data_IF_956701812781
#
_entry.id   IF_956701812781
#
_cell.length_a   1.000
_cell.length_b   1.000
_cell.length_c   1.000
_cell.angle_alpha   90.00
_cell.angle_beta   90.00
_cell.angle_gamma   90.00
#
_symmetry.space_group_name_H-M   'P 1'
#
loop_
_entity.id
_entity.type
_entity.pdbx_description
1 polymer ?
#
# COMPACT_ATOMS: atom_id res chain seq x y z
N UNK A 1 -33.45 -42.75 -20.79
CA UNK A 1 -33.45 -41.64 -21.15
C UNK A 1 -33.97 -40.34 -20.81
N UNK A 2 -35.10 -40.43 -20.64
CA UNK A 2 -36.01 -39.25 -19.82
C UNK A 2 -35.20 -39.21 -18.68
N UNK A 3 -34.90 -40.21 -18.03
CA UNK A 3 -34.54 -39.79 -15.90
C UNK A 3 -33.32 -39.91 -16.22
N UNK A 4 -32.15 -40.55 -17.00
CA UNK A 4 -31.33 -39.63 -17.05
C UNK A 4 -30.62 -38.36 -17.87
N UNK A 5 -31.73 -37.81 -18.47
CA UNK A 5 -31.36 -36.49 -18.45
C UNK A 5 -31.97 -35.44 -17.78
N UNK A 6 -32.85 -35.74 -16.84
CA UNK A 6 -33.20 -35.11 -15.52
C UNK A 6 -32.71 -35.26 -14.50
N UNK A 7 -31.99 -36.25 -14.42
CA UNK A 7 -30.54 -36.18 -13.58
C UNK A 7 -29.41 -35.64 -13.75
N UNK A 8 -29.17 -35.30 -15.19
CA UNK A 8 -28.18 -34.17 -15.50
C UNK A 8 -28.37 -32.95 -15.11
N UNK A 9 -29.94 -32.52 -15.68
CA UNK A 9 -30.24 -31.49 -15.51
C UNK A 9 -30.08 -31.03 -14.23
N UNK A 10 -30.77 -31.79 -13.01
CA UNK A 10 -30.37 -31.27 -11.68
C UNK A 10 -28.60 -31.19 -11.55
N UNK A 11 -27.91 -32.33 -11.74
CA UNK A 11 -26.19 -32.42 -11.44
C UNK A 11 -26.16 -30.79 -12.17
N UNK A 12 -26.30 -30.29 -13.13
CA UNK A 12 -25.76 -29.14 -13.86
C UNK A 12 -26.37 -27.83 -12.79
N UNK A 13 -27.40 -28.04 -12.63
CA UNK A 13 -28.46 -27.44 -11.54
C UNK A 13 -27.29 -26.84 -10.28
N UNK A 14 -27.48 -27.95 -9.55
CA UNK A 14 -26.58 -28.27 -8.69
C UNK A 14 -25.19 -27.53 -8.61
N UNK A 15 -24.25 -28.41 -9.67
CA UNK A 15 -23.42 -27.56 -9.92
C UNK A 15 -23.17 -26.04 -9.96
N UNK A 16 -23.93 -25.42 -11.06
CA UNK A 16 -24.11 -23.82 -11.29
C UNK A 16 -24.40 -23.36 -9.77
N UNK A 17 -25.42 -23.98 -8.83
CA UNK A 17 -25.28 -23.20 -8.12
C UNK A 17 -24.12 -23.89 -6.63
N UNK A 18 -23.51 -24.39 -6.90
CA UNK A 18 -22.18 -24.46 -5.55
C UNK A 18 -21.37 -23.52 -6.60
N UNK A 19 -21.06 -23.18 -7.86
CA UNK A 19 -19.86 -22.54 -8.18
C UNK A 19 -20.35 -21.21 -8.13
N UNK A 20 -21.39 -20.51 -7.94
CA UNK A 20 -21.93 -19.35 -7.30
C UNK A 20 -21.56 -19.09 -6.14
N UNK A 21 -21.90 -20.23 -4.73
CA UNK A 21 -21.85 -20.30 -4.12
C UNK A 21 -20.25 -20.08 -3.34
N UNK A 22 -19.36 -20.46 -4.31
CA UNK A 22 -18.06 -20.57 -3.77
C UNK A 22 -17.65 -19.75 -4.18
N UNK A 23 -17.97 -18.73 -5.73
CA UNK A 23 -17.60 -17.21 -5.98
C UNK A 23 -18.13 -16.23 -4.71
N UNK A 24 -19.01 -16.29 -4.65
CA UNK A 24 -19.74 -15.52 -3.27
C UNK A 24 -18.60 -15.74 -2.06
N UNK A 25 -18.45 -16.94 -1.73
CA UNK A 25 -17.35 -17.48 -0.55
C UNK A 25 -16.05 -16.93 -1.14
N UNK A 26 -15.54 -16.37 -1.85
CA UNK A 26 -14.08 -16.13 -2.56
C UNK A 26 -14.32 -14.56 -2.29
N UNK A 27 -15.16 -13.55 -2.78
CA UNK A 27 -15.40 -12.22 -2.89
C UNK A 27 -15.46 -12.15 -0.83
N UNK A 28 -16.21 -12.48 -0.45
CA UNK A 28 -16.40 -12.21 1.12
C UNK A 28 -14.89 -12.83 1.58
N UNK A 29 -14.49 -13.60 1.28
CA UNK A 29 -12.97 -13.63 2.09
C UNK A 29 -12.30 -12.74 1.44
N UNK A 30 -12.24 -12.06 0.62
CA UNK A 30 -11.11 -11.54 -0.56
C UNK A 30 -11.81 -9.79 0.49
N UNK A 31 -12.95 -9.89 0.69
CA UNK A 31 -13.23 -8.65 1.43
C UNK A 31 -12.79 -8.60 2.82
N UNK A 32 -13.29 -9.59 3.91
CA UNK A 32 -12.46 -9.64 5.10
C UNK A 32 -10.65 -9.43 4.96
N UNK A 33 -10.42 -10.13 4.15
CA UNK A 33 -9.00 -10.24 4.23
C UNK A 33 -8.62 -8.32 4.04
N UNK A 34 -9.05 -7.68 2.49
CA UNK A 34 -8.80 -6.27 2.81
C UNK A 34 -9.40 -5.39 4.16
N UNK A 35 -10.24 -5.88 4.37
CA UNK A 35 -10.19 -5.07 6.30
C UNK A 35 -9.41 -5.52 7.12
N UNK A 36 -9.30 -6.85 7.41
CA UNK A 36 -7.86 -7.38 8.01
C UNK A 36 -6.37 -6.69 7.30
N UNK A 37 -6.50 -6.22 6.68
CA UNK A 37 -5.58 -5.81 6.36
C UNK A 37 -5.30 -3.94 6.96
N UNK A 38 -6.41 -3.34 6.50
CA UNK A 38 -6.78 -1.78 7.00
C UNK A 38 -6.76 -1.87 8.32
N UNK A 39 -7.31 -2.82 9.01
CA UNK A 39 -7.41 -3.11 10.63
C UNK A 39 -5.84 -2.98 11.22
N UNK A 40 -5.05 -3.92 10.39
CA UNK A 40 -3.49 -3.80 11.00
C UNK A 40 -2.71 -2.66 10.80
N UNK A 41 -3.12 -1.96 9.14
CA UNK A 41 -2.33 -0.56 9.42
C UNK A 41 -2.93 0.58 10.52
N UNK A 42 -4.26 0.67 10.62
CA UNK A 42 -4.83 1.47 11.54
C UNK A 42 -3.83 1.29 13.14
N UNK A 43 -4.11 -0.51 13.11
CA UNK A 43 -3.73 -0.82 14.72
C UNK A 43 -2.07 -0.44 14.78
N UNK A 44 -1.22 -0.12 14.21
CA UNK A 44 0.26 0.38 13.25
C UNK A 44 -0.08 1.52 13.51
N UNK A 45 -0.40 2.13 12.70
CA UNK A 45 -0.69 3.78 13.46
C UNK A 45 -1.16 4.27 14.18
N UNK A 46 -2.16 3.66 15.31
CA UNK A 46 -2.38 4.15 16.27
C UNK A 46 -1.09 3.93 17.60
N UNK A 47 -0.63 2.69 17.27
CA UNK A 47 0.52 1.67 18.38
C UNK A 47 1.58 3.21 17.75
N UNK A 48 2.11 3.44 16.88
CA UNK A 48 3.24 4.82 16.41
C UNK A 48 2.61 6.00 16.99
N UNK A 49 1.57 6.54 17.15
CA UNK A 49 1.05 7.93 17.63
C UNK A 49 1.18 7.73 18.93
N UNK A 50 0.80 6.53 19.50
CA UNK A 50 0.93 6.65 21.24
C UNK A 50 2.29 6.07 21.66
N UNK A 51 3.28 5.78 20.78
CA UNK A 51 4.55 5.63 21.38
C UNK A 51 5.30 7.07 21.02
N UNK A 52 4.88 8.20 19.96
CA UNK A 52 4.80 9.49 19.86
C UNK A 52 4.77 10.66 21.46
N UNK A 53 3.21 10.01 21.45
CA UNK A 53 2.81 10.78 22.64
C UNK A 53 3.42 10.36 23.94
N UNK A 54 3.74 9.09 24.16
CA UNK A 54 4.54 8.75 25.15
C UNK A 54 5.73 9.87 25.19
N UNK A 55 6.46 9.94 24.13
CA UNK A 55 8.03 10.54 24.14
C UNK A 55 7.67 11.90 24.82
N UNK A 56 6.75 12.36 23.85
CA UNK A 56 6.16 14.00 24.32
C UNK A 56 6.55 14.19 25.73
N UNK A 57 4.99 13.49 26.31
CA UNK A 57 5.03 13.17 27.93
C UNK A 57 6.08 13.51 28.62
N UNK A 58 7.11 12.15 28.35
CA UNK A 58 8.40 12.31 28.87
C UNK A 58 9.22 13.56 28.90
N UNK A 59 9.25 14.06 27.78
CA UNK A 59 10.37 15.45 27.39
C UNK A 59 9.27 16.34 28.31
N UNK A 60 8.40 16.83 28.18
CA UNK A 60 7.35 17.55 28.86
C UNK A 60 7.40 17.38 30.33
N UNK A 61 7.58 16.27 30.79
CA UNK A 61 7.48 16.16 32.44
C UNK A 61 9.40 16.25 32.78
N UNK A 62 9.96 16.08 31.87
CA UNK A 62 11.13 16.44 32.14
C UNK A 62 11.68 18.08 32.36
N UNK A 63 11.14 18.61 30.75
CA UNK A 63 11.18 20.37 31.03
C UNK A 63 9.86 20.72 32.27
N UNK A 64 9.16 19.83 32.88
CA UNK A 64 8.58 20.91 34.00
C UNK A 64 9.71 20.55 35.58
N UNK A 65 9.79 19.51 35.45
CA UNK A 65 11.17 19.49 36.68
C UNK A 65 11.86 19.93 36.11
N UNK A 66 12.70 20.56 35.28
CA UNK A 66 13.86 21.32 35.43
C UNK A 66 13.05 22.79 35.72
N UNK A 67 11.83 22.92 35.45
CA UNK A 67 11.58 24.56 35.43
C UNK A 67 11.04 24.75 37.47
N UNK A 68 10.46 23.67 37.39
CA UNK A 68 10.55 23.15 39.40
C UNK A 68 11.94 23.65 40.00
N UNK A 69 12.49 22.73 39.80
CA UNK A 69 14.08 22.82 40.23
C UNK A 69 14.67 24.87 40.00
N UNK A 70 14.65 25.37 38.61
CA UNK A 70 15.02 26.32 38.56
C UNK A 70 14.09 27.32 39.61
N UNK A 71 12.54 27.19 39.69
CA UNK A 71 11.87 27.94 40.58
C UNK A 71 12.57 27.93 41.98
N UNK A 72 13.02 26.54 42.33
CA UNK A 72 13.08 26.40 43.76
C UNK A 72 14.52 26.78 44.06
N UNK A 73 15.57 26.89 43.25
CA UNK A 73 16.93 27.60 43.29
C UNK A 73 16.61 29.15 43.26
N UNK A 74 16.07 29.88 42.35
CA UNK A 74 15.74 31.37 42.49
C UNK A 74 14.92 31.71 43.51
N UNK A 75 13.78 30.60 44.60
CA UNK A 75 13.37 31.11 45.72
C UNK A 75 14.59 30.98 46.83
N UNK A 76 15.76 30.30 46.55
CA UNK A 76 16.82 30.08 47.71
C UNK A 76 17.59 31.14 47.37
N UNK A 77 18.02 31.72 46.43
CA UNK A 77 18.88 32.61 45.95
C UNK A 77 18.10 34.63 46.67
N UNK A 78 16.98 34.53 46.39
CA UNK A 78 15.91 35.78 47.19
C UNK A 78 15.57 34.94 48.73
N UNK A 79 15.91 34.19 48.95
CA UNK A 79 16.18 34.41 50.51
C UNK A 79 17.41 34.58 51.13
N UNK A 80 18.55 33.87 50.43
CA UNK A 80 19.89 34.15 50.73
C UNK A 80 20.09 36.07 50.46
N UNK A 81 19.46 36.42 49.81
CA UNK A 81 19.64 37.63 49.24
C UNK A 81 19.12 38.75 50.52
N UNK A 82 18.15 38.32 50.88
CA UNK A 82 17.30 38.66 51.82
C UNK A 82 17.80 38.89 53.18
N UNK A 83 18.03 37.53 53.57
CA UNK A 83 19.22 37.36 54.82
C UNK A 83 20.34 38.19 54.91
N UNK A 84 21.16 38.49 53.76
CA UNK A 84 21.97 39.20 53.90
C UNK A 84 21.95 40.57 53.83
N UNK A 85 21.04 41.35 53.21
CA UNK A 85 20.09 42.93 53.37
C UNK A 85 19.86 42.82 54.89
N UNK A 86 19.60 41.83 55.02
CA UNK A 86 18.79 42.65 56.83
C UNK A 86 19.93 42.27 57.58
N UNK A 87 20.77 41.40 57.50
CA UNK A 87 22.22 41.72 57.99
C UNK A 87 23.68 42.53 57.83
N UNK A 88 23.32 43.15 56.81
CA UNK A 88 24.03 44.63 56.16
C UNK A 88 23.52 45.72 56.99
N UNK A 89 22.20 45.41 57.07
CA UNK A 89 21.34 46.95 57.70
C UNK A 89 21.50 46.74 59.00
N UNK A 90 21.47 45.35 59.74
CA UNK A 90 21.77 45.84 61.11
C UNK A 90 23.11 45.82 61.25
N UNK A 91 24.47 45.57 61.15
CA UNK A 91 25.47 45.81 60.95
C UNK A 91 26.07 47.57 60.69
N UNK A 92 25.47 48.18 59.48
CA UNK A 92 25.12 49.46 59.13
C UNK A 92 24.22 50.67 60.58
N UNK A 93 23.18 49.46 61.13
CA UNK A 93 22.58 50.45 62.22
C UNK A 93 23.57 50.48 62.97
N UNK A 94 24.04 49.44 63.63
CA UNK A 94 25.49 49.55 64.43
C UNK A 94 26.17 50.62 64.39
N UNK A 95 27.00 50.45 62.89
CA UNK A 95 27.85 51.29 63.13
C UNK A 95 27.30 52.63 63.31
N UNK A 96 26.01 53.14 62.83
CA UNK A 96 25.60 54.27 62.92
C UNK A 96 25.70 54.90 64.37
N UNK A 97 25.00 53.70 65.74
CA UNK A 97 25.11 53.70 66.88
C UNK A 97 26.62 53.97 67.54
N UNK A 98 27.87 52.91 66.58
CA UNK A 98 29.18 53.48 67.37
C UNK A 98 29.52 54.44 67.09
N UNK A 99 29.64 55.42 66.01
CA UNK A 99 29.86 56.37 65.28
C UNK A 99 29.11 57.99 66.12
N UNK A 100 27.89 57.41 66.76
CA UNK A 100 26.72 58.40 67.49
C UNK A 100 27.43 58.75 68.94
N UNK A 101 29.11 57.69 69.39
CA UNK A 101 29.28 57.53 71.18
C UNK A 101 30.73 58.08 70.98
N UNK A 102 31.84 58.61 70.02
CA UNK A 102 33.23 58.73 70.33
C UNK A 102 34.13 59.40 69.61
N UNK A 103 33.86 60.62 70.44
CA UNK A 103 35.03 61.53 69.93
C UNK A 103 34.87 62.59 71.25
N UNK A 104 35.32 62.10 72.58
CA UNK A 104 36.30 63.49 73.28
C UNK A 104 37.49 62.75 73.69
N UNK A 105 38.69 63.98 72.93
CA UNK A 105 40.08 63.03 72.51
C UNK A 105 40.90 64.19 73.86
N UNK A 106 41.20 63.87 74.65
CA UNK A 106 42.27 64.18 75.77
C UNK A 106 43.52 63.54 75.82
N UNK A 107 44.83 64.58 75.52
CA UNK A 107 45.60 64.57 75.26
C UNK A 107 46.76 64.31 76.11
N UNK A 108 47.32 63.29 76.81
CA UNK A 108 48.65 63.06 77.40
C UNK A 108 49.98 62.48 76.02
N UNK A 109 50.93 64.04 76.77
CA UNK A 109 52.28 63.37 75.31
C UNK A 109 52.65 62.02 75.46
N UNK A 110 52.48 61.54 74.15
CA UNK A 110 53.13 60.75 73.83
C UNK A 110 54.55 61.02 72.71
N UNK A 111 55.44 60.39 72.63
CA UNK A 111 56.61 61.06 71.56
C UNK A 111 55.52 60.71 70.07
N UNK A 112 55.03 61.96 69.66
CA UNK A 112 53.96 62.40 68.72
C UNK A 112 54.68 61.92 67.30
N UNK A 113 56.26 62.22 67.38
CA UNK A 113 56.84 61.84 66.21
C UNK A 113 56.84 60.51 65.33
N UNK A 114 57.04 59.32 66.84
CA UNK A 114 56.42 58.36 66.12
C UNK A 114 55.37 57.44 66.00
N UNK A 115 54.87 57.92 66.67
CA UNK A 115 53.25 58.09 66.82
C UNK A 115 52.43 57.92 65.15
N UNK A 116 52.92 59.38 64.68
CA UNK A 116 52.30 59.91 63.38
C UNK A 116 53.49 59.18 62.52
N UNK A 117 54.52 58.90 62.34
CA UNK A 117 55.30 57.95 61.48
C UNK A 117 54.20 56.66 61.61
N UNK A 118 53.86 56.16 62.64
CA UNK A 118 53.61 54.52 62.15
C UNK A 118 51.89 55.14 62.35
N UNK A 119 51.00 55.99 61.81
CA UNK A 119 49.97 56.14 61.55
C UNK A 119 50.18 56.60 59.99
N UNK A 120 51.30 56.95 59.37
CA UNK A 120 51.88 56.96 57.86
C UNK A 120 52.16 55.74 57.62
N UNK A 121 52.93 55.12 58.01
CA UNK A 121 52.88 53.63 57.86
C UNK A 121 51.77 52.34 57.33
N UNK A 122 50.69 52.89 58.28
CA UNK A 122 49.56 52.34 58.06
C UNK A 122 48.65 52.81 57.41
N UNK A 123 48.86 54.03 56.87
CA UNK A 123 48.13 54.59 55.87
C UNK A 123 48.93 54.07 54.31
N UNK A 124 49.79 54.17 54.67
CA UNK A 124 50.56 53.95 53.38
C UNK A 124 50.54 52.13 53.12
N UNK A 125 50.42 51.42 53.88
CA UNK A 125 50.23 50.21 54.15
C UNK A 125 48.91 50.16 53.55
N UNK A 126 47.80 50.69 54.40
CA UNK A 126 46.87 50.20 53.53
C UNK A 126 46.18 50.68 51.96
N UNK A 127 46.05 52.04 51.87
CA UNK A 127 46.53 52.33 50.60
C UNK A 127 47.15 51.34 49.71
N UNK A 128 48.74 50.53 49.82
CA UNK A 128 49.10 49.36 49.26
C UNK A 128 48.28 48.44 48.99
N UNK A 129 47.47 48.23 50.26
CA UNK A 129 46.44 47.02 50.27
C UNK A 129 45.33 47.25 49.31
N UNK A 130 44.70 48.50 49.37
CA UNK A 130 43.46 48.46 49.00
C UNK A 130 43.81 48.37 46.99
N UNK A 131 44.96 48.92 46.88
CA UNK A 131 45.12 49.19 45.05
C UNK A 131 45.49 48.21 44.90
N UNK A 132 46.39 46.83 44.99
CA UNK A 132 46.42 45.86 44.98
C UNK A 132 44.85 44.56 44.89
N UNK A 133 44.31 44.79 46.14
CA UNK A 133 43.04 44.03 46.23
C UNK A 133 42.00 44.57 45.07
N UNK A 134 42.14 45.85 44.62
CA UNK A 134 41.65 46.43 43.54
C UNK A 134 41.98 46.26 42.07
N UNK A 135 42.97 45.69 42.07
CA UNK A 135 43.37 45.35 41.10
C UNK A 135 43.28 43.56 40.83
N UNK A 136 43.64 43.05 41.98
CA UNK A 136 42.88 41.44 41.59
C UNK A 136 41.57 41.37 41.52
N UNK A 137 41.07 42.58 42.06
CA UNK A 137 39.39 42.06 41.52
C UNK A 137 39.44 42.45 40.53
N UNK A 138 39.81 43.69 39.83
CA UNK A 138 39.22 44.04 38.54
C UNK A 138 40.03 42.82 37.37
N UNK A 139 41.05 42.29 37.95
CA UNK A 139 41.48 41.13 36.77
C UNK A 139 40.86 39.84 36.95
N UNK A 140 40.16 39.62 38.01
CA UNK A 140 39.41 38.40 38.48
C UNK A 140 38.12 38.73 37.68
N UNK A 141 37.57 39.95 37.86
CA UNK A 141 36.12 40.34 36.53
C UNK A 141 36.18 40.21 35.48
N UNK A 142 37.24 40.79 35.06
CA UNK A 142 37.71 41.01 33.50
C UNK A 142 37.93 39.42 32.97
N UNK A 143 38.72 38.08 33.67
CA UNK A 143 38.82 37.20 33.32
C UNK A 143 37.47 36.09 33.32
N UNK A 144 36.82 36.79 34.48
CA UNK A 144 35.14 36.45 33.75
C UNK A 144 34.32 36.62 33.33
N UNK A 145 34.55 37.87 32.99
CA UNK A 145 33.87 38.25 31.61
C UNK A 145 34.04 38.35 30.36
N UNK A 146 35.59 37.57 30.07
CA UNK A 146 36.18 37.17 29.11
C UNK A 146 35.95 35.42 28.75
N UNK A 147 35.72 34.44 30.18
CA UNK A 147 35.45 33.48 30.14
C UNK A 147 34.38 33.54 30.09
N UNK A 148 33.18 34.48 30.25
CA UNK A 148 31.80 34.21 29.61
C UNK A 148 31.43 34.64 28.77
N UNK A 149 31.72 35.52 28.01
CA UNK A 149 31.84 35.94 26.63
C UNK A 149 32.50 34.57 25.71
N UNK A 150 33.45 33.91 26.01
CA UNK A 150 34.00 33.14 25.29
C UNK A 150 32.67 31.84 25.28
N UNK A 151 32.34 31.60 26.79
CA UNK A 151 31.83 30.17 26.57
C UNK A 151 30.34 30.34 25.48
N UNK A 152 29.33 31.78 25.62
CA UNK A 152 28.57 32.51 25.06
C UNK A 152 28.85 32.36 23.07
N UNK A 153 30.08 32.70 23.43
CA UNK A 153 30.67 32.21 21.80
C UNK A 153 30.64 31.07 21.39
N UNK A 154 30.79 30.37 21.70
CA UNK A 154 31.10 28.72 21.85
C UNK A 154 29.43 28.27 21.94
N UNK A 155 28.81 28.56 22.77
CA UNK A 155 27.14 28.19 22.65
C UNK A 155 26.56 28.79 21.61
N UNK A 156 26.92 29.84 21.06
CA UNK A 156 26.48 30.47 19.72
C UNK A 156 26.67 29.97 18.28
N UNK A 157 28.01 29.06 18.42
CA UNK A 157 29.16 28.68 16.96
C UNK A 157 28.13 26.96 17.21
N UNK A 158 27.85 26.42 18.22
CA UNK A 158 27.52 25.09 18.41
C UNK A 158 25.96 25.23 18.01
N UNK A 159 24.88 25.89 18.45
CA UNK A 159 23.49 26.06 17.95
C UNK A 159 23.69 26.69 16.50
N UNK A 160 24.42 26.79 16.14
CA UNK A 160 24.60 27.57 14.42
C UNK A 160 24.73 26.45 13.95
N UNK A 161 25.52 25.27 14.23
CA UNK A 161 26.09 24.20 13.54
C UNK A 161 24.72 22.97 13.35
N UNK A 162 23.94 22.68 14.29
CA UNK A 162 23.04 22.23 15.25
C UNK A 162 22.16 23.01 13.88
N UNK A 163 21.54 24.05 13.82
CA UNK A 163 20.75 24.25 12.84
C UNK A 163 21.27 24.50 11.12
N UNK A 164 22.38 24.65 10.81
CA UNK A 164 22.87 24.22 9.64
C UNK A 164 22.12 22.50 9.39
N UNK A 165 22.61 21.75 10.43
CA UNK A 165 22.97 20.22 10.54
C UNK A 165 21.42 20.04 10.12
N UNK A 166 20.25 20.54 10.82
CA UNK A 166 18.47 20.32 10.58
C UNK A 166 18.43 20.95 9.34
N UNK A 167 18.89 22.24 9.07
CA UNK A 167 18.73 22.33 7.71
C UNK A 167 19.00 21.72 6.09
N UNK A 168 19.92 21.03 6.50
CA UNK A 168 20.35 19.50 5.72
C UNK A 168 19.75 18.82 5.81
N UNK A 169 19.10 18.04 6.70
CA UNK A 169 18.23 17.02 7.06
C UNK A 169 16.98 17.46 6.59
N UNK A 170 16.52 18.86 6.77
CA UNK A 170 15.18 19.32 5.96
C UNK A 170 14.99 18.96 4.45
N UNK A 171 16.39 19.50 3.75
CA UNK A 171 16.56 19.55 2.53
C UNK A 171 16.98 17.91 2.08
N UNK A 172 17.56 17.11 2.65
CA UNK A 172 17.96 15.55 2.40
C UNK A 172 16.22 14.96 2.46
N UNK A 173 15.49 15.17 3.21
CA UNK A 173 13.89 14.39 3.82
C UNK A 173 13.21 14.96 2.49
N UNK A 174 13.42 16.37 1.75
CA UNK A 174 12.26 17.06 0.87
C UNK A 174 12.64 16.49 -0.80
N UNK A 175 14.13 16.46 -1.01
CA UNK A 175 14.37 15.42 -1.88
C UNK A 175 13.88 14.57 -2.17
N UNK A 176 14.11 13.04 -0.52
CA UNK A 176 13.38 11.82 -0.30
C UNK A 176 12.07 12.10 -0.97
N UNK A 177 11.38 12.82 -0.12
CA UNK A 177 9.95 12.60 -0.26
C UNK A 177 9.17 13.08 -1.83
N UNK A 178 10.56 13.85 -2.62
CA UNK A 178 10.07 14.00 -4.02
C UNK A 178 10.53 13.15 -5.34
N UNK A 179 11.52 12.32 -4.67
CA UNK A 179 12.07 11.19 -5.28
C UNK A 179 11.00 10.21 -5.31
N UNK A 180 10.00 9.77 -4.36
CA UNK A 180 8.79 8.87 -3.44
C UNK A 180 7.56 9.35 -4.36
N UNK A 181 7.57 10.13 -4.61
CA UNK A 181 5.97 10.80 -4.94
C UNK A 181 6.46 10.83 -6.73
N UNK A 182 7.61 10.90 -7.40
CA UNK A 182 7.93 10.65 -8.94
C UNK A 182 7.74 9.23 -8.86
N UNK A 183 8.32 8.04 -8.05
CA UNK A 183 8.03 6.49 -7.93
C UNK A 183 7.14 6.37 -8.12
N UNK A 184 5.66 6.79 -6.77
CA UNK A 184 4.63 6.61 -6.73
C UNK A 184 3.82 6.93 -7.51
N UNK A 185 3.93 7.93 -8.56
CA UNK A 185 3.22 8.68 -9.63
C UNK A 185 3.82 7.58 -10.89
N UNK A 186 4.55 7.04 -11.38
CA UNK A 186 4.98 6.36 -11.84
C UNK A 186 4.57 5.23 -12.17
N UNK A 187 4.37 4.59 -11.00
CA UNK A 187 3.87 3.37 -10.55
C UNK A 187 2.09 3.19 -10.56
N UNK A 188 1.49 4.42 -10.38
CA UNK A 188 -0.19 4.53 -10.80
C UNK A 188 0.22 4.87 -11.66
N UNK A 189 0.69 5.06 -13.10
CA UNK A 189 0.58 5.31 -14.68
C UNK A 189 0.86 3.70 -14.90
N UNK A 190 1.98 3.04 -14.32
CA UNK A 190 2.08 1.75 -14.80
C UNK A 190 0.77 1.00 -14.78
N UNK A 191 0.24 0.88 -13.41
CA UNK A 191 -1.00 0.39 -13.06
C UNK A 191 -2.12 0.87 -14.22
N UNK A 192 -2.37 1.79 -14.32
CA UNK A 192 -3.51 2.30 -15.39
C UNK A 192 -3.52 1.66 -16.31
N UNK A 193 -1.80 1.87 -16.87
CA UNK A 193 -1.67 1.54 -18.23
C UNK A 193 -1.72 -0.66 -18.63
N UNK A 194 -1.35 -0.91 -17.50
CA UNK A 194 -2.05 -2.20 -17.19
C UNK A 194 -3.41 -2.35 -17.47
N UNK A 195 -4.02 -1.83 -16.32
CA UNK A 195 -5.27 -2.34 -16.49
C UNK A 195 -6.13 -1.58 -17.69
N UNK A 196 -5.92 -1.05 -18.37
CA UNK A 196 -6.69 -0.65 -19.76
C UNK A 196 -5.91 -1.69 -20.66
N UNK A 197 -4.65 -1.92 -20.82
CA UNK A 197 -4.10 -3.27 -21.55
C UNK A 197 -5.32 -4.19 -21.27
N UNK A 198 -5.45 -4.85 -20.10
CA UNK A 198 -5.84 -6.38 -20.17
C UNK A 198 -7.26 -5.92 -20.17
N UNK A 199 -7.85 -4.95 -19.89
CA UNK A 199 -9.48 -4.22 -20.11
C UNK A 199 -9.69 -4.46 -21.61
N UNK A 200 -8.19 -3.65 -22.48
CA UNK A 200 -8.97 -4.07 -24.03
C UNK A 200 -8.50 -5.57 -24.02
N UNK A 201 -7.84 -6.22 -23.99
CA UNK A 201 -7.68 -7.83 -24.04
C UNK A 201 -9.22 -8.97 -24.20
N UNK A 202 -9.28 -8.18 -22.90
CA UNK A 202 -10.58 -8.80 -22.37
C UNK A 202 -11.39 -8.72 -23.32
N UNK A 203 -12.22 -7.07 -23.31
CA UNK A 203 -12.72 -6.75 -24.80
C UNK A 203 -12.49 -7.68 -25.86
N UNK A 204 -11.17 -7.70 -26.52
CA UNK A 204 -11.14 -8.61 -27.93
C UNK A 204 -11.65 -10.22 -27.93
N UNK A 205 -11.11 -10.52 -26.40
CA UNK A 205 -11.63 -11.94 -26.26
C UNK A 205 -12.91 -11.88 -26.62
N UNK A 206 -13.59 -11.12 -25.43
CA UNK A 206 -15.51 -11.08 -25.77
C UNK A 206 -15.70 -11.22 -27.10
N UNK A 207 -15.27 -9.50 -27.88
CA UNK A 207 -15.87 -9.99 -29.21
C UNK A 207 -15.18 -11.14 -29.99
N UNK A 208 -13.97 -11.92 -29.83
CA UNK A 208 -13.86 -13.19 -30.71
C UNK A 208 -14.78 -14.22 -30.11
N UNK A 209 -15.62 -14.44 -29.06
CA UNK A 209 -16.23 -15.25 -28.43
C UNK A 209 -17.60 -14.77 -29.05
N UNK A 210 -17.73 -13.62 -29.34
CA UNK A 210 -19.29 -13.29 -30.03
C UNK A 210 -19.46 -13.60 -31.31
N UNK A 211 -17.89 -13.75 -32.37
CA UNK A 211 -17.83 -13.78 -33.92
C UNK A 211 -17.99 -15.14 -33.98
N UNK A 212 -17.62 -15.91 -32.85
CA UNK A 212 -17.40 -17.66 -33.13
C UNK A 212 -19.02 -18.10 -32.81
N UNK A 213 -19.77 -17.68 -31.51
CA UNK A 213 -21.19 -18.35 -31.45
C UNK A 213 -21.86 -17.78 -32.61
N UNK A 214 -21.59 -16.76 -33.28
CA UNK A 214 -22.35 -16.17 -34.27
C UNK A 214 -22.34 -17.36 -35.51
N UNK A 215 -20.90 -17.63 -35.53
CA UNK A 215 -20.67 -18.79 -36.72
C UNK A 215 -20.83 -19.80 -36.35
N UNK A 216 -20.99 -20.49 -35.44
CA UNK A 216 -21.95 -21.46 -35.01
C UNK A 216 -22.81 -21.23 -35.54
N UNK A 217 -24.07 -19.98 -35.24
CA UNK A 217 -25.36 -19.90 -35.17
C UNK A 217 -25.32 -20.25 -36.28
N UNK A 218 -24.86 -19.70 -37.63
CA UNK A 218 -25.18 -19.28 -38.71
C UNK A 218 -24.47 -21.27 -39.21
N UNK A 219 -23.96 -21.62 -38.88
CA UNK A 219 -24.03 -23.17 -39.60
C UNK A 219 -25.10 -24.11 -38.57
N UNK A 220 -25.51 -23.58 -38.04
CA UNK A 220 -26.50 -24.44 -36.96
C UNK A 220 -27.63 -24.02 -38.60
N UNK A 221 -28.34 -23.19 -38.23
CA UNK A 221 -29.29 -22.86 -39.52
C UNK A 221 -29.10 -23.07 -40.79
N UNK A 222 -27.93 -23.18 -41.56
CA UNK A 222 -27.45 -23.68 -42.46
C UNK A 222 -27.95 -25.22 -42.54
N UNK A 223 -27.23 -26.23 -41.73
CA UNK A 223 -27.83 -27.37 -41.29
C UNK A 223 -29.31 -27.70 -41.35
N UNK A 224 -29.76 -27.28 -40.49
CA UNK A 224 -31.04 -27.07 -40.81
C UNK A 224 -32.10 -26.97 -42.08
N UNK A 225 -31.37 -26.38 -42.74
CA UNK A 225 -31.71 -25.75 -44.52
C UNK A 225 -31.54 -27.14 -45.11
N UNK A 226 -30.19 -27.43 -44.72
CA UNK A 226 -29.75 -29.04 -45.43
C UNK A 226 -30.78 -29.73 -45.67
N UNK A 227 -31.21 -29.82 -43.99
CA UNK A 227 -31.87 -30.95 -43.46
C UNK A 227 -33.26 -31.29 -43.95
N UNK A 228 -33.81 -29.93 -44.54
CA UNK A 228 -35.42 -30.09 -44.96
C UNK A 228 -34.95 -30.38 -46.70
N UNK A 229 -33.87 -29.89 -46.78
CA UNK A 229 -33.44 -29.95 -48.61
C UNK A 229 -33.74 -31.33 -48.80
N UNK A 230 -32.81 -32.35 -48.16
CA UNK A 230 -32.83 -33.86 -48.42
C UNK A 230 -34.32 -34.50 -47.92
N UNK A 231 -34.98 -34.17 -46.90
CA UNK A 231 -36.19 -34.55 -46.36
C UNK A 231 -37.26 -34.69 -48.06
N UNK A 232 -36.97 -33.25 -48.69
CA UNK A 232 -37.76 -32.75 -49.38
C UNK A 232 -37.39 -33.80 -50.20
N UNK A 233 -36.16 -34.04 -50.88
CA UNK A 233 -35.52 -34.76 -51.92
C UNK A 233 -35.82 -36.27 -51.99
N UNK A 234 -36.11 -36.42 -50.47
CA UNK A 234 -36.39 -37.98 -50.01
C UNK A 234 -37.72 -38.06 -50.38
N UNK A 235 -39.12 -37.39 -49.79
CA UNK A 235 -40.14 -37.33 -50.24
C UNK A 235 -40.07 -37.90 -52.02
N UNK A 236 -39.78 -36.82 -52.89
CA UNK A 236 -39.92 -36.98 -54.31
C UNK A 236 -39.28 -38.24 -54.79
N UNK A 237 -38.30 -39.18 -54.03
CA UNK A 237 -37.58 -40.25 -54.56
C UNK A 237 -38.81 -41.42 -54.17
N UNK A 238 -39.20 -41.13 -52.96
CA UNK A 238 -40.03 -42.28 -52.14
C UNK A 238 -41.37 -41.72 -53.00
N UNK A 239 -42.00 -41.13 -53.77
CA UNK A 239 -43.10 -41.05 -54.52
C UNK A 239 -42.62 -41.34 -56.28
N UNK A 240 -41.39 -41.22 -56.28
CA UNK A 240 -40.61 -42.20 -58.03
C UNK A 240 -40.60 -43.34 -57.78
N UNK A 241 -40.46 -44.02 -56.92
CA UNK A 241 -40.04 -45.53 -56.29
C UNK A 241 -41.81 -45.74 -56.15
N UNK A 242 -42.97 -45.39 -55.86
CA UNK A 242 -43.96 -45.76 -56.09
C UNK A 242 -44.54 -45.71 -57.08
N UNK A 243 -44.26 -44.67 -58.08
CA UNK A 243 -43.89 -44.63 -59.19
C UNK A 243 -44.21 -45.81 -60.52
N UNK A 244 -42.55 -45.96 -60.06
CA UNK A 244 -41.44 -46.96 -60.26
C UNK A 244 -42.48 -48.91 -60.29
N UNK A 245 -42.74 -48.84 -59.01
CA UNK A 245 -43.45 -50.25 -58.42
C UNK A 245 -44.94 -50.06 -59.25
N UNK A 246 -45.42 -49.25 -59.22
CA UNK A 246 -47.21 -49.23 -60.17
C UNK A 246 -46.81 -49.53 -61.53
N UNK A 247 -45.40 -48.85 -62.28
CA UNK A 247 -45.37 -49.07 -63.64
C UNK A 247 -44.64 -50.92 -64.37
N UNK A 248 -43.76 -51.13 -63.11
CA UNK A 248 -43.97 -52.38 -63.25
C UNK A 248 -44.90 -53.52 -63.17
N UNK A 249 -45.81 -53.26 -61.95
CA UNK A 249 -47.15 -53.61 -61.88
C UNK A 249 -48.12 -53.82 -63.00
N UNK A 250 -48.30 -52.81 -63.76
CA UNK A 250 -48.89 -52.66 -64.93
C UNK A 250 -48.25 -53.21 -66.09
N UNK A 251 -46.84 -53.15 -66.42
CA UNK A 251 -46.02 -54.20 -67.27
C UNK A 251 -46.17 -55.80 -67.16
N UNK A 252 -46.04 -56.37 -66.15
CA UNK A 252 -46.30 -57.31 -65.24
C UNK A 252 -47.73 -57.95 -65.96
N UNK A 253 -48.59 -57.12 -65.65
CA UNK A 253 -50.08 -57.36 -66.08
C UNK A 253 -50.40 -57.69 -67.93
N UNK A 254 -49.54 -57.00 -68.59
CA UNK A 254 -49.40 -56.90 -69.91
C UNK A 254 -48.50 -58.10 -70.75
N UNK A 255 -47.72 -58.40 -69.39
CA UNK A 255 -46.92 -60.04 -70.22
C UNK A 255 -47.98 -61.16 -70.19
N UNK A 256 -48.61 -61.16 -68.58
CA UNK A 256 -49.59 -62.18 -68.72
C UNK A 256 -51.06 -62.17 -70.01
N UNK A 257 -51.26 -61.32 -70.56
CA UNK A 257 -52.36 -61.21 -72.00
C UNK A 257 -50.92 -61.66 -73.23
N UNK A 258 -49.73 -61.40 -72.78
CA UNK A 258 -48.86 -61.80 -74.48
C UNK A 258 -48.47 -63.41 -73.93
N UNK A 259 -48.03 -64.23 -72.95
CA UNK A 259 -48.17 -65.35 -72.39
C UNK A 259 -49.16 -66.36 -72.61
N UNK A 260 -50.31 -66.17 -73.26
CA UNK A 260 -51.48 -67.02 -74.04
C UNK A 260 -51.47 -66.75 -75.40
N UNK A 261 -50.14 -65.56 -75.98
CA UNK A 261 -50.41 -66.08 -77.32
C UNK A 261 -48.80 -66.35 -78.07
N UNK A 262 -47.83 -66.70 -76.73
CA UNK A 262 -46.17 -67.09 -77.67
C UNK A 262 -45.91 -68.87 -76.72
N UNK A 263 -46.19 -69.57 -77.25
CA UNK A 263 -45.14 -71.05 -76.32
C UNK A 263 -44.39 -70.75 -77.50
N UNK A 264 -43.04 -70.95 -76.69
CA UNK A 264 -42.27 -71.45 -77.40
C UNK A 264 -40.96 -70.16 -77.78
N UNK A 265 -39.95 -69.81 -76.66
CA UNK A 265 -38.70 -70.60 -76.92
C UNK A 265 -37.79 -69.82 -75.73
N UNK A 266 -37.60 -70.56 -74.79
CA UNK A 266 -36.09 -70.45 -74.00
C UNK A 266 -34.99 -71.61 -74.54
N UNK A 267 -33.91 -71.34 -73.52
CA UNK A 267 -33.32 -70.73 -72.67
C UNK A 267 -31.75 -70.56 -73.07
N UNK A 268 -30.97 -69.60 -71.89
CA UNK A 268 -29.96 -69.62 -71.84
C UNK A 268 -29.30 -67.91 -70.84
N UNK A 269 -29.86 -67.57 -69.93
CA UNK A 269 -28.84 -68.09 -68.73
C UNK A 269 -27.59 -67.36 -68.86
N UNK A 270 -27.60 -65.89 -67.90
CA UNK A 270 -26.79 -65.70 -66.34
C UNK A 270 -25.13 -64.92 -67.02
N UNK A 271 -25.05 -63.74 -66.45
CA UNK A 271 -25.00 -63.76 -65.10
C UNK A 271 -24.89 -62.48 -64.61
N UNK A 272 -25.43 -61.92 -63.57
CA UNK A 272 -25.68 -60.40 -63.19
C UNK A 272 -23.95 -60.28 -61.90
N UNK A 273 -23.23 -59.41 -61.87
CA UNK A 273 -22.74 -58.73 -61.38
C UNK A 273 -22.83 -57.19 -60.75
N UNK A 274 -23.52 -56.44 -60.12
CA UNK A 274 -23.19 -55.52 -59.77
C UNK A 274 -22.46 -54.19 -59.83
N UNK A 275 -22.87 -53.37 -60.11
CA UNK A 275 -22.21 -52.40 -59.78
C UNK A 275 -22.13 -51.56 -58.50
N UNK A 276 -20.89 -51.26 -58.16
CA UNK A 276 -20.07 -50.57 -57.16
C UNK A 276 -20.83 -49.19 -56.60
N UNK A 277 -21.76 -49.20 -55.75
CA UNK A 277 -22.22 -47.95 -54.96
C UNK A 277 -21.51 -48.12 -53.76
N UNK A 278 -20.42 -46.71 -54.08
CA UNK A 278 -19.41 -46.58 -53.24
C UNK A 278 -20.07 -45.64 -52.21
N UNK A 279 -20.00 -46.19 -51.07
CA UNK A 279 -20.86 -45.53 -50.28
C UNK A 279 -19.34 -44.77 -49.30
N UNK A 280 -19.75 -43.44 -49.41
CA UNK A 280 -18.69 -42.55 -48.53
C UNK A 280 -19.30 -42.41 -47.06
N UNK A 281 -18.59 -43.35 -46.44
CA UNK A 281 -18.54 -42.61 -45.23
C UNK A 281 -18.43 -41.32 -44.93
N UNK A 282 -19.10 -40.75 -44.17
CA UNK A 282 -19.31 -39.28 -43.37
C UNK A 282 -18.34 -39.42 -42.21
N UNK A 283 -17.27 -39.75 -41.74
CA UNK A 283 -16.86 -39.25 -40.26
C UNK A 283 -17.18 -38.06 -39.64
N UNK A 284 -17.88 -37.81 -38.88
CA UNK A 284 -18.26 -36.74 -37.56
C UNK A 284 -16.90 -37.11 -36.51
N UNK A 285 -16.25 -35.60 -36.83
CA UNK A 285 -15.43 -35.44 -35.84
C UNK A 285 -15.98 -34.49 -34.55
N UNK A 286 -16.06 -35.36 -33.56
CA UNK A 286 -16.15 -34.18 -32.42
C UNK A 286 -14.36 -34.26 -31.71
N UNK A 287 -14.63 -32.49 -31.89
CA UNK A 287 -13.03 -32.02 -31.22
C UNK A 287 -13.70 -31.38 -29.47
N UNK A 288 -13.07 -32.32 -28.55
CA UNK A 288 -13.25 -31.66 -27.24
C UNK A 288 -11.88 -30.81 -27.12
N UNK A 289 -12.32 -29.36 -26.98
CA UNK A 289 -10.89 -28.53 -26.57
C UNK A 289 -10.72 -28.50 -24.87
N UNK A 290 -9.71 -29.27 -24.37
CA UNK A 290 -9.34 -29.14 -22.75
C UNK A 290 -7.81 -28.67 -22.95
N UNK A 291 -7.31 -27.42 -22.80
CA UNK A 291 -6.19 -26.56 -22.55
C UNK A 291 -4.89 -26.92 -23.29
N UNK A 292 -5.32 -26.36 -24.73
CA UNK A 292 -4.66 -26.28 -26.47
C UNK A 292 -3.43 -27.41 -26.63
N UNK A 293 -3.57 -28.12 -26.59
CA UNK A 293 -2.88 -29.57 -27.30
C UNK A 293 -3.86 -30.02 -28.02
N UNK A 294 -3.91 -30.71 -29.09
CA UNK A 294 -4.81 -31.34 -30.10
C UNK A 294 -4.29 -32.93 -30.18
N UNK A 295 -5.16 -33.43 -29.33
CA UNK A 295 -4.21 -35.47 -29.74
C UNK A 295 -5.27 -35.95 -30.40
N UNK A 296 -5.07 -36.31 -31.52
CA UNK A 296 -5.83 -37.40 -32.31
C UNK A 296 -6.02 -38.90 -31.38
N UNK A 297 -7.14 -39.11 -31.01
CA UNK A 297 -7.01 -40.79 -30.47
C UNK A 297 -8.09 -41.29 -31.31
N UNK A 298 -7.69 -42.42 -31.70
CA UNK A 298 -8.69 -43.58 -32.95
C UNK A 298 -9.36 -44.39 -31.97
N UNK A 299 -10.66 -44.79 -32.00
CA UNK A 299 -11.31 -45.86 -31.95
C UNK A 299 -12.38 -46.42 -32.61
N UNK A 300 -12.10 -47.82 -32.95
CA UNK A 300 -12.60 -48.20 -34.09
C UNK A 300 -14.78 -48.06 -34.18
#
# INVERSE_FOLDING_TARGET
MRELRRQVDILTNQRGRVEVERDNLADDLQKIKQRFQEEIQQKEDAENNLAAFRADVDAATLARIDLERRIESLQEEIAFLRKIHEEEILELQAQLQETHVQVEMDMSKPDLAAALKDIRSQYENIAAKNIQEAEEWYKSKVTDLTQAASKNNDALRQTKQEMMEYRHQIQSYTCEIDSLKGTNDSLMRQMREMEERFSGEASGYQDNISRLEAEIANMKDEMARHLREYQDLLNVKMALDVEIATYRKLLEGEENRWEFTTEKTSPGQHQRKSEVHSKKSVVIKTIETRDGEVSSCHTF
#
